data_IF_044673249179
#
_entry.id   IF_044673249179
#
_cell.length_a   1.000
_cell.length_b   1.000
_cell.length_c   1.000
_cell.angle_alpha   90.00
_cell.angle_beta   90.00
_cell.angle_gamma   90.00
#
_symmetry.space_group_name_H-M   'P 1'
#
loop_
_entity.id
_entity.type
_entity.pdbx_description
1 polymer ?
#
# COMPACT_ATOMS: atom_id res chain seq x y z
N UNK A 1 -7.00 2.37 4.89
CA UNK A 1 -7.85 1.19 5.01
C UNK A 1 -8.37 0.60 5.79
N UNK A 2 -7.36 0.38 6.81
CA UNK A 2 -7.46 -0.03 8.28
C UNK A 2 -9.03 0.15 8.90
N UNK A 3 -9.47 1.47 9.25
CA UNK A 3 -10.44 2.00 9.59
C UNK A 3 -11.82 1.39 8.96
N UNK A 4 -11.85 0.84 7.87
CA UNK A 4 -12.91 1.09 6.61
C UNK A 4 -12.62 -0.71 6.82
N UNK A 5 -11.46 -1.37 6.74
CA UNK A 5 -12.04 -3.09 7.45
C UNK A 5 -12.70 -3.07 8.81
N UNK A 6 -12.05 -2.78 9.64
CA UNK A 6 -12.67 -2.66 10.65
C UNK A 6 -14.50 -2.15 10.70
N UNK A 7 -14.80 -1.33 10.13
CA UNK A 7 -16.14 -0.83 9.86
C UNK A 7 -16.77 -1.75 9.54
N UNK A 8 -16.19 -2.60 7.94
CA UNK A 8 -16.83 -3.18 7.26
C UNK A 8 -17.31 -4.83 8.13
N UNK A 9 -16.00 -5.35 8.95
CA UNK A 9 -16.31 -6.40 9.52
C UNK A 9 -17.33 -6.13 10.76
N UNK A 10 -17.23 -4.82 11.34
CA UNK A 10 -18.68 -4.77 12.54
C UNK A 10 -19.89 -5.11 11.82
N UNK A 11 -20.16 -4.97 10.40
CA UNK A 11 -20.98 -4.78 9.38
C UNK A 11 -21.50 -6.33 9.22
N UNK A 12 -20.89 -7.56 9.52
CA UNK A 12 -20.76 -8.75 9.88
C UNK A 12 -19.75 -9.31 7.81
N UNK A 13 -19.28 -8.25 6.91
CA UNK A 13 -18.74 -8.41 5.82
C UNK A 13 -17.13 -8.63 5.69
N UNK A 14 -16.35 -10.22 5.84
CA UNK A 14 -15.17 -10.52 6.02
C UNK A 14 -14.26 -9.57 5.31
N UNK A 15 -13.17 -9.06 5.65
CA UNK A 15 -11.85 -8.32 4.82
C UNK A 15 -10.74 -8.80 5.43
N UNK A 16 -9.64 -8.83 4.60
CA UNK A 16 -8.39 -8.99 4.41
C UNK A 16 -7.75 -8.00 3.90
N UNK A 17 -6.65 -7.56 4.52
CA UNK A 17 -5.83 -6.04 3.66
C UNK A 17 -4.46 -6.76 2.66
N UNK A 18 -3.61 -6.66 1.97
CA UNK A 18 -2.71 -7.17 1.37
C UNK A 18 -1.88 -6.31 1.39
N UNK A 19 -0.59 -5.84 1.66
CA UNK A 19 0.15 -4.63 1.26
C UNK A 19 2.10 -5.13 2.32
N UNK A 20 1.93 -3.81 2.10
CA UNK A 20 3.75 -3.95 2.33
C UNK A 20 4.18 -2.71 3.31
N UNK A 21 3.30 -2.25 3.89
CA UNK A 21 3.44 -1.57 4.89
C UNK A 21 2.99 -2.11 6.24
N UNK A 22 3.37 -2.75 7.04
CA UNK A 22 3.02 -3.65 8.26
C UNK A 22 3.22 -2.91 9.36
N UNK A 23 4.15 -2.11 9.74
CA UNK A 23 4.12 -0.77 10.90
C UNK A 23 2.67 -0.04 10.68
N UNK A 24 2.50 0.21 10.20
CA UNK A 24 1.04 1.68 9.66
C UNK A 24 -0.13 0.50 10.10
N UNK A 25 0.01 -0.93 9.09
CA UNK A 25 -1.31 -1.30 9.33
C UNK A 25 -1.34 -1.74 10.45
N UNK A 26 -0.49 -2.04 11.04
CA UNK A 26 -0.47 -2.86 12.41
C UNK A 26 -0.98 -1.68 13.85
N UNK A 27 -0.26 -0.56 13.31
CA UNK A 27 -0.65 0.11 14.47
C UNK A 27 -2.06 0.82 14.19
N UNK A 28 -2.64 0.87 13.20
CA UNK A 28 -3.94 1.12 12.90
C UNK A 28 -4.91 0.08 13.23
N UNK A 29 -4.65 -1.05 13.88
CA UNK A 29 -5.74 -2.39 14.19
C UNK A 29 -6.62 -2.84 13.36
N UNK A 30 -5.86 -3.47 12.37
CA UNK A 30 -6.21 -4.17 11.49
C UNK A 30 -7.14 -5.56 11.42
N UNK A 31 -7.86 -6.21 11.19
CA UNK A 31 -8.98 -7.34 11.35
C UNK A 31 -7.77 -8.20 10.51
N UNK A 32 -7.21 -8.39 9.99
CA UNK A 32 -7.01 -9.19 9.26
C UNK A 32 -5.48 -8.59 7.93
N UNK A 33 -4.35 -9.26 7.79
CA UNK A 33 -3.18 -8.46 7.16
C UNK A 33 -2.12 -9.33 6.48
N UNK A 34 -2.38 -9.53 5.16
CA UNK A 34 -0.77 -10.52 4.66
C UNK A 34 0.30 -9.64 4.16
N UNK A 35 1.49 -9.19 5.07
CA UNK A 35 2.64 -8.63 4.57
C UNK A 35 3.21 -9.18 3.29
N UNK A 36 3.23 -8.47 1.93
CA UNK A 36 4.25 -8.90 1.26
C UNK A 36 5.15 -8.22 0.95
N UNK A 37 6.75 -8.02 2.08
CA UNK A 37 7.48 -7.28 2.13
C UNK A 37 8.48 -6.95 0.93
N UNK A 38 7.50 -6.14 -0.40
CA UNK A 38 7.68 -5.77 -1.42
C UNK A 38 8.28 -3.98 -1.54
N UNK A 39 8.62 -3.63 -2.45
CA UNK A 39 7.91 -2.14 -2.98
C UNK A 39 7.04 -1.33 -2.98
N UNK A 40 6.68 -0.73 -2.72
CA UNK A 40 5.11 0.01 -2.48
C UNK A 40 4.43 0.16 -3.98
N UNK A 41 3.27 -0.27 -4.28
CA UNK A 41 3.04 -0.70 -5.41
C UNK A 41 2.95 -2.02 -5.90
N UNK A 42 3.76 -2.51 -5.10
CA UNK A 42 3.65 -4.47 -5.65
C UNK A 42 2.79 -5.44 -4.51
N UNK A 43 1.86 -5.00 -3.89
CA UNK A 43 1.18 -5.77 -3.00
C UNK A 43 1.25 -6.96 -3.15
N UNK A 44 0.92 -7.41 -4.37
CA UNK A 44 0.28 -9.14 -4.62
C UNK A 44 1.52 -9.46 -5.28
N UNK A 45 2.55 -9.26 -5.43
CA UNK A 45 3.61 -9.49 -6.12
C UNK A 45 4.62 -9.13 -7.09
N UNK A 46 5.52 -10.09 -7.60
CA UNK A 46 6.68 -9.41 -8.42
C UNK A 46 5.58 -9.40 -10.08
N UNK A 47 5.57 -8.53 -10.66
CA UNK A 47 5.03 -7.92 -11.95
C UNK A 47 5.08 -9.37 -13.15
N UNK A 48 4.14 -9.72 -13.47
CA UNK A 48 4.07 -10.77 -14.13
C UNK A 48 4.47 -12.26 -13.86
N UNK A 49 4.40 -12.36 -12.41
CA UNK A 49 4.74 -13.37 -11.69
C UNK A 49 3.23 -13.90 -11.24
N UNK A 50 2.81 -14.34 -12.49
CA UNK A 50 0.95 -14.97 -11.86
C UNK A 50 0.80 -15.82 -11.29
N UNK A 51 2.13 -16.48 -10.84
CA UNK A 51 2.01 -17.71 -9.94
C UNK A 51 2.03 -17.06 -8.37
N UNK A 52 3.27 -16.37 -8.33
CA UNK A 52 3.17 -15.71 -6.78
C UNK A 52 1.99 -14.81 -6.51
N UNK A 53 1.17 -14.20 -7.61
CA UNK A 53 0.55 -13.41 -7.37
C UNK A 53 -1.07 -14.18 -7.15
N UNK A 54 -1.23 -15.39 -7.88
CA UNK A 54 -2.20 -16.68 -7.19
C UNK A 54 -1.66 -16.80 -5.65
N UNK A 55 -0.90 -17.14 -5.06
CA UNK A 55 -0.20 -17.87 -3.99
C UNK A 55 -0.46 -16.90 -2.92
N UNK A 56 -0.43 -15.55 -3.05
CA UNK A 56 -0.46 -14.90 -2.48
C UNK A 56 -2.20 -13.99 -1.89
N UNK A 57 -2.91 -13.85 -3.27
CA UNK A 57 -4.55 -14.35 -3.29
C UNK A 57 -4.96 -15.66 -2.16
N UNK A 58 -4.02 -16.74 -2.60
CA UNK A 58 -4.98 -17.99 -1.78
C UNK A 58 -4.50 -17.92 -0.04
N UNK A 59 -3.28 -17.46 -0.14
CA UNK A 59 -2.82 -17.09 1.88
C UNK A 59 -3.36 -15.92 2.34
N UNK A 60 -4.04 -14.98 1.43
CA UNK A 60 -4.94 -14.32 2.25
C UNK A 60 -6.30 -14.37 2.34
N UNK A 61 -7.35 -15.56 1.49
CA UNK A 61 -8.15 -16.07 1.75
C UNK A 61 -8.18 -17.04 2.60
N UNK A 62 -7.01 -17.46 2.34
CA UNK A 62 -7.02 -18.65 4.03
C UNK A 62 -7.53 -17.82 5.26
N UNK A 63 -6.13 -16.34 5.48
CA UNK A 63 -6.68 -15.61 6.88
C UNK A 63 -7.71 -15.39 6.95
N UNK A 64 -8.63 -14.99 5.41
CA UNK A 64 -9.97 -14.47 6.08
C UNK A 64 -10.95 -15.63 6.78
N UNK A 65 -10.43 -17.12 6.46
CA UNK A 65 -11.00 -18.28 6.67
C UNK A 65 -10.39 -18.46 8.14
N UNK A 66 -9.62 -19.01 8.51
CA UNK A 66 -8.84 -18.98 9.46
C UNK A 66 -9.00 -18.20 10.49
N UNK A 67 -8.67 -16.99 10.69
CA UNK A 67 -7.96 -16.34 11.72
C UNK A 67 -9.42 -15.72 12.38
N UNK A 68 -9.40 -16.24 13.29
CA UNK A 68 -10.88 -15.74 14.36
C UNK A 68 -10.35 -14.32 15.27
N UNK A 69 -9.09 -14.05 15.64
CA UNK A 69 -8.58 -13.19 16.08
C UNK A 69 -7.76 -11.83 15.07
N UNK A 70 -7.71 -10.50 15.56
CA UNK A 70 -6.45 -9.66 14.52
C UNK A 70 -5.16 -10.36 14.33
N UNK A 71 -5.16 -10.55 13.04
CA UNK A 71 -4.13 -11.70 12.37
C UNK A 71 -3.24 -10.72 11.67
N UNK A 72 -2.25 -11.00 11.88
CA UNK A 72 -0.58 -10.30 10.85
C UNK A 72 0.17 -11.43 10.30
N UNK A 73 0.31 -11.86 9.09
CA UNK A 73 1.08 -13.08 8.37
C UNK A 73 2.04 -12.56 7.40
N UNK A 74 3.07 -12.80 7.15
CA UNK A 74 3.72 -12.46 6.46
C UNK A 74 4.19 -13.67 5.50
N UNK A 75 4.28 -12.91 4.53
CA UNK A 75 4.47 -14.35 2.99
C UNK A 75 5.79 -15.12 3.02
N UNK A 76 6.59 -15.74 2.50
CA UNK A 76 7.45 -16.37 2.47
C UNK A 76 8.90 -15.63 1.05
N UNK A 77 7.89 -14.88 0.85
CA UNK A 77 8.41 -14.32 -0.87
C UNK A 77 9.51 -12.92 -0.43
N UNK A 78 9.97 -13.24 -1.77
CA UNK A 78 11.84 -12.21 -1.74
C UNK A 78 11.31 -11.54 -3.12
N UNK A 79 11.39 -10.17 -2.58
CA UNK A 79 11.80 -9.32 -4.15
C UNK A 79 13.02 -9.64 -4.69
N UNK A 80 13.93 -9.62 -4.35
CA UNK A 80 14.84 -10.01 -5.48
C UNK A 80 15.78 -10.87 -4.60
N UNK A 81 17.05 -11.84 -5.02
CA UNK A 81 18.24 -12.20 -4.11
C UNK A 81 18.73 -11.64 -2.77
N UNK A 82 19.16 -9.96 -3.39
CA UNK A 82 19.62 -9.03 -2.54
C UNK A 82 18.13 -8.35 -2.16
N UNK A 83 18.45 -7.24 -1.25
CA UNK A 83 17.78 -6.20 -0.12
C UNK A 83 18.16 -4.75 -0.89
N UNK A 84 18.84 -4.62 -2.41
CA UNK A 84 19.17 -3.13 -2.77
C UNK A 84 18.02 -2.59 -2.90
N UNK A 85 16.88 -3.04 -3.51
CA UNK A 85 15.81 -2.13 -3.78
C UNK A 85 15.35 -1.25 -2.29
N UNK A 86 15.59 -1.39 -1.29
CA UNK A 86 15.54 -0.72 -0.38
C UNK A 86 16.29 0.71 -0.43
N UNK A 87 17.50 0.44 -0.55
CA UNK A 87 18.42 1.42 -1.02
C UNK A 87 18.06 2.86 -1.90
N UNK A 88 17.20 1.78 -3.07
CA UNK A 88 16.96 2.46 -4.43
C UNK A 88 15.55 3.18 -4.55
N UNK A 89 14.88 2.77 -3.73
CA UNK A 89 13.40 2.54 -3.39
C UNK A 89 12.59 4.14 -3.31
N UNK A 90 12.05 4.91 -3.96
CA UNK A 90 11.29 5.99 -3.54
C UNK A 90 12.76 7.05 -2.91
N UNK A 91 14.28 7.09 -3.39
CA UNK A 91 15.38 7.55 -3.07
C UNK A 91 14.91 9.07 -3.50
N UNK A 92 14.85 9.95 -2.66
CA UNK A 92 15.16 11.45 -3.00
C UNK A 92 16.89 11.54 -3.44
N UNK A 93 17.51 11.50 -4.36
CA UNK A 93 19.10 12.04 -4.51
C UNK A 93 19.37 13.74 -4.25
N UNK A 94 20.65 13.82 -3.87
CA UNK A 94 20.68 15.35 -3.80
C UNK A 94 20.44 16.34 -5.29
N UNK A 95 20.99 15.37 -6.26
CA UNK A 95 20.86 16.08 -7.73
C UNK A 95 19.58 15.97 -7.91
N UNK A 96 18.44 15.39 -7.69
CA UNK A 96 17.25 15.54 -7.80
C UNK A 96 16.62 16.86 -6.86
N UNK A 97 16.68 16.99 -5.72
CA UNK A 97 16.00 17.64 -4.71
C UNK A 97 15.61 18.94 -5.47
N UNK A 98 16.47 20.01 -6.51
CA UNK A 98 15.97 20.86 -6.85
C UNK A 98 15.36 20.72 -7.76
N UNK A 99 15.18 19.80 -8.73
CA UNK A 99 13.91 19.54 -9.70
C UNK A 99 12.79 19.34 -8.97
N UNK A 100 12.58 18.28 -8.35
CA UNK A 100 11.39 18.25 -7.01
C UNK A 100 11.09 18.85 -6.43
N UNK A 101 11.98 19.85 -6.17
CA UNK A 101 10.90 21.38 -5.14
C UNK A 101 10.44 22.20 -5.99
N UNK A 102 10.63 22.37 -7.56
CA UNK A 102 10.64 23.01 -8.54
C UNK A 102 8.95 22.68 -9.19
N UNK A 103 9.17 20.82 -9.13
CA UNK A 103 7.80 20.49 -9.71
C UNK A 103 6.66 20.73 -8.20
N UNK A 104 6.87 20.52 -7.12
CA UNK A 104 6.33 20.65 -6.50
C UNK A 104 5.87 22.20 -5.96
N UNK A 105 6.44 22.85 -6.09
CA UNK A 105 6.05 24.73 -6.09
C UNK A 105 4.92 25.03 -7.15
N UNK A 106 5.64 24.42 -8.76
CA UNK A 106 4.89 24.32 -9.62
C UNK A 106 3.30 23.91 -9.92
N UNK A 107 3.34 22.75 -9.25
CA UNK A 107 2.04 22.31 -8.77
C UNK A 107 1.30 22.60 -7.50
N UNK A 108 1.71 23.36 -6.29
CA UNK A 108 0.89 23.92 -5.83
C UNK A 108 0.25 25.47 -6.55
N UNK A 109 1.17 25.93 -7.35
CA UNK A 109 0.94 27.07 -8.12
C UNK A 109 -0.45 27.00 -9.23
N UNK A 110 -0.18 25.56 -9.85
CA UNK A 110 -1.51 25.26 -10.40
C UNK A 110 -2.64 25.31 -9.63
N UNK A 111 -2.62 24.30 -8.77
CA UNK A 111 -3.33 23.80 -7.88
C UNK A 111 -4.29 24.86 -6.96
N UNK A 112 -3.54 26.58 -6.84
CA UNK A 112 -3.80 27.62 -7.02
C UNK A 112 -4.58 28.33 -8.02
N UNK A 113 -4.53 28.55 -8.95
CA UNK A 113 -4.87 28.37 -10.08
C UNK A 113 -6.08 27.72 -10.21
N UNK A 114 -6.25 26.66 -9.99
CA UNK A 114 -7.46 25.60 -10.12
C UNK A 114 -8.44 26.27 -9.40
N UNK A 115 -8.01 26.28 -8.05
CA UNK A 115 -9.28 26.66 -7.38
C UNK A 115 -9.85 28.53 -7.52
N UNK A 116 -8.56 28.85 -7.63
CA UNK A 116 -9.26 30.61 -7.98
C UNK A 116 -10.21 30.57 -9.58
N UNK A 117 -9.66 29.32 -10.12
CA UNK A 117 -11.35 29.52 -11.21
C UNK A 117 -12.49 28.50 -11.33
N UNK A 118 -12.66 28.43 -9.75
CA UNK A 118 -13.68 27.55 -9.61
C UNK A 118 -13.23 25.74 -9.95
N UNK A 119 -12.43 25.26 -10.20
CA UNK A 119 -12.00 24.48 -10.77
C UNK A 119 -11.86 23.63 -9.28
N UNK A 120 -12.37 22.75 -8.63
CA UNK A 120 -13.15 22.25 -7.72
C UNK A 120 -12.74 20.53 -7.85
N UNK A 121 -11.84 19.71 -7.20
CA UNK A 121 -12.14 18.19 -7.13
C UNK A 121 -13.93 18.17 -7.17
N UNK A 122 -14.57 17.89 -7.38
CA UNK A 122 -16.35 17.21 -7.13
C UNK A 122 -15.94 16.16 -6.49
N UNK A 123 -16.57 16.19 -5.12
CA UNK A 123 -16.72 15.17 -4.59
C UNK A 123 -17.79 14.53 -4.94
N UNK A 124 -17.91 13.46 -5.84
CA UNK A 124 -18.76 12.56 -6.20
C UNK A 124 -18.40 11.40 -4.83
#
# INVERSE_FOLDING_TARGET
MSLTARTLEAGGIATVIIGSAADIVSYCGVPRYLHNDFPLGNPLGKPWDARMQRQTLEMALALVAGASQPTLMTTPFRWAEDETWRDVYMRISEEKMAELRAAGEANRAERLANKAKGLTRTKT
#
